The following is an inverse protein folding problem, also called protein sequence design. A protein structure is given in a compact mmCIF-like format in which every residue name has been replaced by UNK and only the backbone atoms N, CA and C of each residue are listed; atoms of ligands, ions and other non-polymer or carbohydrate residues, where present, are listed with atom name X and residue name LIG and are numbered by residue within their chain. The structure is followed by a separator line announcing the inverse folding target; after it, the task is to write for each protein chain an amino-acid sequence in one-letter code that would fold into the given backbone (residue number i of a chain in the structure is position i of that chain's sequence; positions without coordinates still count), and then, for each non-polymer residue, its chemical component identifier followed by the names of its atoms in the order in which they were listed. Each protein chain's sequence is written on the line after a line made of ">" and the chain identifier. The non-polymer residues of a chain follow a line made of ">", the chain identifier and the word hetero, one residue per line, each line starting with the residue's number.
data_IF_775075632872
#
_entry.id   IF_775075632872
#
_cell.length_a   1.000
_cell.length_b   1.000
_cell.length_c   1.000
_cell.angle_alpha   90.00
_cell.angle_beta   90.00
_cell.angle_gamma   90.00
#
_symmetry.space_group_name_H-M   'P 1'
#
loop_
_entity.id
_entity.type
_entity.pdbx_description
1 polymer ?
#
# COMPACT_ATOMS: atom_id res chain seq x y z
N UNK A 1 -28.32 21.45 13.78
CA UNK A 1 -29.26 20.01 14.14
C UNK A 1 -30.40 19.97 14.71
N UNK A 2 -31.19 19.60 14.77
CA UNK A 2 -32.03 18.90 15.94
C UNK A 2 -31.64 17.79 16.03
N UNK A 3 -32.29 16.98 17.28
CA UNK A 3 -32.17 15.60 18.01
C UNK A 3 -32.61 15.06 17.07
N UNK A 4 -33.97 15.32 16.07
CA UNK A 4 -34.59 14.10 15.37
C UNK A 4 -33.65 14.10 14.42
N UNK A 5 -32.95 15.05 13.67
CA UNK A 5 -32.66 15.14 12.26
C UNK A 5 -31.33 14.26 12.48
N UNK A 6 -30.52 14.72 14.05
CA UNK A 6 -29.30 13.22 13.98
C UNK A 6 -29.76 12.01 14.05
N UNK A 7 -30.83 11.64 14.74
CA UNK A 7 -31.26 10.19 14.84
C UNK A 7 -31.57 9.80 13.32
N UNK A 8 -32.39 10.56 12.55
CA UNK A 8 -32.19 10.19 11.52
C UNK A 8 -30.76 9.72 10.69
N UNK A 9 -30.27 10.55 10.72
CA UNK A 9 -28.33 11.02 9.73
C UNK A 9 -28.22 9.45 10.80
N UNK A 10 -28.24 8.92 11.86
CA UNK A 10 -27.99 7.78 12.35
C UNK A 10 -28.64 6.30 11.87
N UNK A 11 -29.74 6.30 11.70
CA UNK A 11 -31.16 5.63 10.95
C UNK A 11 -30.15 5.18 9.37
N UNK A 12 -29.95 6.43 8.77
CA UNK A 12 -29.65 6.12 7.57
C UNK A 12 -27.79 5.19 7.61
N UNK A 13 -26.71 5.54 8.37
CA UNK A 13 -25.38 5.17 8.48
C UNK A 13 -25.67 3.72 8.97
N UNK A 14 -26.54 3.47 10.09
CA UNK A 14 -26.97 1.82 10.37
C UNK A 14 -27.72 0.90 8.68
N UNK A 15 -28.68 1.64 8.54
CA UNK A 15 -28.96 1.44 7.12
C UNK A 15 -28.14 0.71 5.68
N UNK A 16 -26.82 1.85 5.74
CA UNK A 16 -25.47 1.34 4.88
C UNK A 16 -25.06 0.20 5.43
N UNK A 17 -24.37 0.43 6.53
CA UNK A 17 -23.92 -1.23 7.38
C UNK A 17 -25.01 -2.38 7.09
N UNK A 18 -25.96 -2.20 7.58
CA UNK A 18 -26.70 -3.45 7.46
C UNK A 18 -27.28 -4.06 6.10
N UNK A 19 -26.88 -3.58 5.10
CA UNK A 19 -26.91 -3.23 3.54
C UNK A 19 -26.07 -4.08 3.01
N UNK A 20 -24.63 -3.58 3.84
CA UNK A 20 -23.70 -4.48 3.48
C UNK A 20 -23.70 -5.86 3.90
N UNK A 21 -24.18 -5.96 5.51
CA UNK A 21 -23.83 -7.51 5.77
C UNK A 21 -25.30 -8.30 5.24
N UNK A 22 -26.26 -8.00 5.01
CA UNK A 22 -27.19 -8.07 3.99
C UNK A 22 -26.29 -8.83 2.41
N UNK A 23 -25.70 -8.37 1.87
CA UNK A 23 -24.68 -8.82 0.28
C UNK A 23 -23.32 -9.58 1.20
N UNK A 24 -22.56 -9.32 2.38
CA UNK A 24 -22.26 -10.53 2.54
C UNK A 24 -22.38 -11.79 2.84
N UNK A 25 -23.27 -12.02 3.77
CA UNK A 25 -24.27 -12.76 3.87
C UNK A 25 -24.76 -13.61 3.01
N UNK A 26 -25.33 -13.29 1.77
CA UNK A 26 -25.26 -13.82 0.09
C UNK A 26 -24.28 -13.99 -0.83
N UNK A 27 -23.44 -13.74 -0.32
CA UNK A 27 -22.07 -13.72 -1.25
C UNK A 27 -22.01 -14.92 -1.55
N UNK A 28 -21.98 -14.71 -3.43
CA UNK A 28 -21.39 -16.37 -3.76
C UNK A 28 -20.42 -16.50 -3.62
N UNK A 29 -19.14 -17.34 -2.96
CA UNK A 29 -18.16 -17.62 -3.44
C UNK A 29 -17.79 -17.51 -4.13
N UNK A 30 -18.31 -18.33 -5.51
CA UNK A 30 -17.76 -18.57 -6.89
C UNK A 30 -17.76 -16.70 -7.53
N UNK A 31 -18.32 -15.82 -7.20
CA UNK A 31 -17.96 -14.47 -7.37
C UNK A 31 -16.95 -13.31 -7.59
N UNK A 32 -16.92 -12.32 -8.03
CA UNK A 32 -15.52 -11.52 -8.01
C UNK A 32 -15.87 -11.03 -6.59
N UNK A 33 -14.18 -11.59 -6.05
CA UNK A 33 -14.13 -11.24 -4.45
C UNK A 33 -13.70 -9.65 -4.15
N UNK A 34 -13.44 -8.79 -5.30
CA UNK A 34 -13.05 -7.54 -5.57
C UNK A 34 -14.53 -6.67 -4.93
N UNK A 35 -15.54 -7.59 -5.34
CA UNK A 35 -17.13 -6.68 -4.86
C UNK A 35 -17.16 -6.69 -3.00
N UNK A 36 -16.39 -7.41 -2.54
CA UNK A 36 -15.90 -7.95 -0.93
C UNK A 36 -15.46 -7.03 -0.41
N UNK A 37 -14.22 -6.67 -1.30
CA UNK A 37 -12.87 -6.10 -0.46
C UNK A 37 -13.31 -4.57 -0.92
N UNK A 38 -13.93 -4.05 -1.90
CA UNK A 38 -14.52 -2.48 -2.06
C UNK A 38 -15.61 -2.39 -0.85
N UNK A 39 -16.44 -3.34 -0.53
CA UNK A 39 -17.25 -3.19 0.84
C UNK A 39 -16.34 -2.84 1.95
N UNK A 40 -15.52 -3.60 2.20
CA UNK A 40 -15.03 -3.72 3.38
C UNK A 40 -13.93 -2.14 3.89
N UNK A 41 -13.18 -1.80 2.15
CA UNK A 41 -13.15 0.03 2.02
C UNK A 41 -13.96 1.18 2.72
N UNK A 42 -15.40 0.27 2.80
CA UNK A 42 -15.95 1.79 3.07
C UNK A 42 -16.62 1.67 4.39
N UNK A 43 -15.84 0.12 4.89
CA UNK A 43 -16.62 0.11 7.30
C UNK A 43 -16.04 1.16 7.67
N UNK A 44 -14.62 1.81 7.22
CA UNK A 44 -13.81 2.92 8.34
C UNK A 44 -14.44 3.87 8.06
N UNK A 45 -14.54 4.38 7.04
CA UNK A 45 -15.55 5.64 6.78
C UNK A 45 -16.91 5.63 7.45
N UNK A 46 -17.89 4.65 7.02
CA UNK A 46 -19.30 4.08 8.02
C UNK A 46 -18.96 4.62 9.39
N UNK A 47 -18.18 3.91 10.07
CA UNK A 47 -17.52 3.98 11.24
C UNK A 47 -17.33 5.03 12.27
N UNK A 48 -16.47 5.96 11.47
CA UNK A 48 -16.63 7.30 11.26
C UNK A 48 -17.22 8.23 11.52
N UNK A 49 -18.80 8.06 10.56
CA UNK A 49 -19.75 8.97 10.42
C UNK A 49 -20.62 8.87 11.47
N UNK A 50 -20.88 7.25 12.05
CA UNK A 50 -21.26 6.77 13.40
C UNK A 50 -21.06 7.87 14.47
N UNK A 51 -19.86 7.39 15.42
CA UNK A 51 -18.73 8.04 15.78
C UNK A 51 -19.35 9.47 16.23
N UNK A 52 -19.18 10.50 14.60
CA UNK A 52 -19.70 11.56 14.65
C UNK A 52 -20.63 12.00 15.18
N UNK A 53 -21.86 10.96 14.49
CA UNK A 53 -23.23 11.67 14.61
C UNK A 53 -23.74 11.23 16.21
N UNK A 54 -23.13 9.76 16.73
CA UNK A 54 -23.70 9.56 18.34
C UNK A 54 -22.94 10.54 19.30
N UNK A 55 -21.96 11.12 18.59
CA UNK A 55 -21.38 11.86 19.70
C UNK A 55 -22.13 13.36 20.21
N UNK A 56 -22.38 13.45 19.06
CA UNK A 56 -23.16 14.80 19.10
C UNK A 56 -24.84 14.44 19.89
N UNK A 57 -25.71 13.36 18.91
CA UNK A 57 -26.74 12.88 20.05
C UNK A 57 -26.23 12.49 21.40
N UNK A 58 -25.36 12.26 21.94
CA UNK A 58 -24.65 12.00 23.26
C UNK A 58 -24.58 13.41 24.16
N UNK A 59 -23.82 14.67 23.44
CA UNK A 59 -23.97 15.34 23.86
C UNK A 59 -25.46 16.59 23.93
N UNK A 60 -26.01 15.98 22.92
CA UNK A 60 -27.34 16.76 22.75
C UNK A 60 -27.81 16.37 24.23
N UNK A 61 -27.92 15.25 24.78
CA UNK A 61 -28.59 14.09 25.15
C UNK A 61 -28.30 14.70 27.12
N UNK A 62 -26.81 14.87 27.03
CA UNK A 62 -25.87 15.09 28.46
C UNK A 62 -26.59 16.91 28.77
N UNK A 63 -27.05 17.47 27.54
CA UNK A 63 -27.45 19.29 27.82
C UNK A 63 -29.30 19.43 28.13
N UNK A 64 -30.23 17.82 27.94
CA UNK A 64 -31.50 18.06 27.90
C UNK A 64 -32.13 17.74 29.22
N UNK A 65 -30.84 16.93 30.25
CA UNK A 65 -31.21 15.97 31.36
C UNK A 65 -30.50 16.23 32.53
N UNK A 66 -31.09 15.88 33.65
CA UNK A 66 -31.22 16.17 34.88
C UNK A 66 -29.59 14.70 34.88
N UNK A 67 -28.21 15.20 35.07
CA UNK A 67 -27.15 14.38 34.79
C UNK A 67 -27.44 12.90 35.78
N UNK A 68 -28.20 11.67 34.75
CA UNK A 68 -28.19 10.54 36.14
C UNK A 68 -28.16 9.68 34.56
N UNK A 69 -27.83 8.44 35.02
CA UNK A 69 -26.51 7.28 34.21
C UNK A 69 -28.15 6.76 33.52
N UNK A 70 -29.18 6.83 34.08
CA UNK A 70 -30.40 5.88 32.97
C UNK A 70 -30.90 6.69 32.24
N UNK A 71 -30.48 8.24 31.77
CA UNK A 71 -30.65 8.65 30.42
C UNK A 71 -29.99 8.58 29.43
N UNK A 72 -28.33 7.64 29.66
CA UNK A 72 -27.22 7.30 28.36
C UNK A 72 -27.71 5.95 27.60
N UNK A 73 -28.21 5.22 29.42
CA UNK A 73 -28.39 4.15 28.80
C UNK A 73 -28.80 3.43 27.30
N UNK A 74 -29.82 4.24 27.07
CA UNK A 74 -30.26 3.68 25.39
C UNK A 74 -29.04 4.11 24.88
N UNK A 75 -28.33 5.24 24.77
CA UNK A 75 -27.01 5.20 23.83
C UNK A 75 -25.99 4.72 23.80
N UNK A 76 -25.88 4.17 24.96
CA UNK A 76 -24.47 2.87 24.94
C UNK A 76 -25.05 1.51 24.37
N UNK A 77 -26.01 1.10 24.68
CA UNK A 77 -26.75 0.25 24.42
C UNK A 77 -26.52 0.76 22.22
N UNK A 78 -27.06 1.48 21.99
CA UNK A 78 -27.46 1.71 20.58
C UNK A 78 -26.02 1.76 20.09
N UNK A 79 -24.61 1.91 20.53
CA UNK A 79 -23.37 1.74 20.19
C UNK A 79 -23.13 0.76 20.82
N UNK A 80 -23.17 -0.32 21.83
CA UNK A 80 -22.86 -1.80 21.33
C UNK A 80 -23.62 -2.40 20.61
N UNK A 81 -24.61 -2.25 19.59
CA UNK A 81 -25.22 -3.00 19.07
C UNK A 81 -24.83 -2.25 17.50
N UNK A 82 -24.60 -1.24 16.86
CA UNK A 82 -23.67 -0.84 16.20
C UNK A 82 -22.40 -1.73 16.02
N UNK A 83 -21.72 -1.65 17.25
CA UNK A 83 -20.35 -1.99 17.02
C UNK A 83 -20.43 -3.57 17.15
N UNK A 84 -21.35 -4.35 17.39
CA UNK A 84 -21.37 -5.60 17.36
C UNK A 84 -21.80 -6.33 15.57
N UNK A 85 -22.85 -5.46 15.17
CA UNK A 85 -22.81 -5.67 14.27
C UNK A 85 -22.03 -5.14 12.87
N UNK A 86 -21.03 -4.05 13.33
CA UNK A 86 -19.95 -3.45 12.48
C UNK A 86 -18.79 -4.71 12.14
N UNK A 87 -18.15 -5.23 13.68
CA UNK A 87 -17.71 -6.39 13.71
C UNK A 87 -18.04 -7.36 13.19
N UNK A 88 -19.66 -7.86 13.36
CA UNK A 88 -20.03 -9.41 12.22
C UNK A 88 -19.36 -8.97 11.37
N UNK A 89 -19.69 -8.00 10.43
CA UNK A 89 -19.54 -7.85 8.85
C UNK A 89 -18.16 -7.97 8.89
N UNK A 90 -16.91 -7.62 9.42
CA UNK A 90 -15.87 -7.48 9.19
C UNK A 90 -15.19 -8.96 9.17
N UNK A 91 -15.88 -9.86 10.51
CA UNK A 91 -15.46 -10.86 10.64
C UNK A 91 -15.81 -11.96 9.09
N UNK A 92 -17.27 -11.54 9.34
CA UNK A 92 -17.80 -12.31 7.59
C UNK A 92 -16.81 -12.45 6.44
N UNK A 93 -16.57 -11.01 6.01
CA UNK A 93 -15.79 -10.07 5.43
C UNK A 93 -14.60 -11.34 5.59
N UNK A 94 -13.71 -11.07 6.08
CA UNK A 94 -12.56 -11.92 6.78
C UNK A 94 -12.28 -13.28 6.13
N UNK A 95 -13.57 -13.82 7.24
CA UNK A 95 -13.84 -15.07 6.71
C UNK A 95 -13.96 -15.60 5.22
N UNK A 96 -14.80 -14.86 4.42
CA UNK A 96 -15.16 -15.30 3.10
C UNK A 96 -13.31 -15.28 2.54
N UNK A 97 -12.62 -14.34 2.82
CA UNK A 97 -11.27 -13.73 1.98
C UNK A 97 -10.61 -15.29 2.59
N UNK A 98 -10.65 -15.11 3.44
CA UNK A 98 -9.22 -16.65 4.08
C UNK A 98 -10.02 -17.65 3.12
N UNK A 99 -11.07 -18.25 3.34
CA UNK A 99 -11.93 -19.13 2.44
C UNK A 99 -10.92 -19.34 0.85
N UNK A 100 -11.01 -18.29 0.02
CA UNK A 100 -10.92 -17.85 -1.11
C UNK A 100 -9.51 -18.04 -1.28
N UNK A 101 -8.52 -17.63 -0.29
CA UNK A 101 -7.18 -17.90 -0.38
C UNK A 101 -6.80 -19.33 0.06
N UNK A 102 -7.70 -19.73 0.94
CA UNK A 102 -7.29 -21.42 1.04
C UNK A 102 -7.79 -22.10 -0.06
N UNK A 103 -9.00 -22.14 -0.60
CA UNK A 103 -9.27 -22.40 -2.09
C UNK A 103 -8.71 -22.21 -3.41
N UNK A 104 -7.80 -20.80 -3.02
CA UNK A 104 -6.51 -20.95 -4.67
C UNK A 104 -5.57 -21.42 -4.18
N UNK A 105 -5.14 -21.67 -3.25
CA UNK A 105 -3.79 -22.37 -2.45
C UNK A 105 -4.01 -24.05 -2.49
N UNK A 106 -4.76 -24.56 -2.50
CA UNK A 106 -5.39 -25.98 -2.94
C UNK A 106 -5.28 -26.28 -4.43
N UNK A 107 -5.82 -25.50 -5.38
CA UNK A 107 -5.84 -25.50 -7.14
C UNK A 107 -4.46 -25.18 -7.44
N UNK A 108 -3.35 -24.75 -7.01
CA UNK A 108 -1.87 -24.22 -7.26
C UNK A 108 -0.64 -25.21 -6.80
N UNK A 109 -0.40 -26.18 -7.35
CA UNK A 109 0.55 -26.96 -7.19
C UNK A 109 0.83 -26.95 -8.91
N UNK A 110 1.18 -26.22 -9.64
CA UNK A 110 1.44 -26.26 -10.69
C UNK A 110 3.29 -25.25 -10.61
N UNK A 111 3.99 -25.65 -11.24
CA UNK A 111 5.46 -25.56 -10.89
C UNK A 111 5.52 -24.27 -12.09
N UNK A 112 5.54 -22.76 -11.19
CA UNK A 112 5.97 -21.83 -11.86
C UNK A 112 6.74 -21.03 -10.79
N UNK A 113 7.76 -20.70 -11.49
CA UNK A 113 8.92 -19.46 -10.29
C UNK A 113 8.42 -18.01 -10.47
N UNK A 114 7.53 -17.95 -9.07
CA UNK A 114 7.26 -16.59 -9.40
C UNK A 114 8.58 -15.85 -8.46
N UNK A 115 9.38 -15.17 -9.51
CA UNK A 115 10.30 -14.39 -9.11
C UNK A 115 9.75 -12.67 -9.62
N UNK A 116 8.82 -12.42 -10.22
CA UNK A 116 8.42 -11.23 -11.16
C UNK A 116 7.73 -10.43 -10.37
N UNK A 117 8.32 -9.43 -9.92
CA UNK A 117 7.20 -8.14 -9.35
C UNK A 117 7.14 -7.44 -10.84
N UNK A 118 5.83 -7.07 -10.91
CA UNK A 118 5.12 -6.22 -11.77
C UNK A 118 4.75 -5.06 -10.76
N UNK A 119 5.74 -3.85 -11.52
CA UNK A 119 5.61 -2.49 -11.41
C UNK A 119 3.90 -2.33 -12.05
N UNK A 120 3.19 -1.91 -12.03
CA UNK A 120 1.71 -1.68 -12.69
C UNK A 120 2.22 -0.16 -13.38
N UNK A 121 2.18 -0.87 -14.67
CA UNK A 121 1.74 0.55 -15.58
C UNK A 121 0.93 0.43 -16.95
N UNK A 122 -0.02 1.58 -17.37
CA UNK A 122 -0.75 1.51 -18.73
C UNK A 122 -0.16 1.82 -19.51
N UNK A 123 -0.65 0.58 -20.35
CA UNK A 123 0.41 0.84 -22.12
C UNK A 123 -0.48 2.03 -22.48
N UNK A 124 -1.49 2.83 -22.50
CA UNK A 124 -2.43 3.59 -23.04
C UNK A 124 -2.60 4.83 -22.50
N UNK A 125 -1.42 5.61 -22.11
CA UNK A 125 -1.32 7.13 -21.48
C UNK A 125 0.09 7.40 -21.85
N UNK A 126 -0.50 8.66 -21.68
CA UNK A 126 0.73 10.09 -22.40
C UNK A 126 1.99 9.44 -21.36
N UNK A 127 3.21 9.43 -21.93
CA UNK A 127 4.83 9.10 -21.21
C UNK A 127 4.88 9.71 -19.96
N UNK A 128 4.91 8.83 -19.02
CA UNK A 128 4.78 9.26 -17.67
C UNK A 128 6.55 9.13 -17.21
N UNK A 129 7.05 10.10 -16.89
CA UNK A 129 8.44 9.79 -15.97
C UNK A 129 8.55 9.38 -15.06
N UNK A 130 9.02 8.30 -14.82
CA UNK A 130 9.51 7.74 -13.11
C UNK A 130 10.43 8.16 -12.30
N UNK A 131 10.37 9.14 -11.12
CA UNK A 131 11.26 9.44 -10.53
C UNK A 131 12.73 8.34 -9.98
N UNK A 132 13.62 8.60 -10.86
CA UNK A 132 14.67 8.01 -10.70
C UNK A 132 16.59 8.93 -10.44
N UNK A 133 17.21 7.61 -9.63
CA UNK A 133 18.28 8.17 -9.59
C UNK A 133 19.73 7.79 -9.92
N UNK A 134 20.49 7.70 -10.07
CA UNK A 134 21.96 7.89 -9.59
C UNK A 134 22.65 7.43 -8.52
N UNK A 135 23.09 6.26 -7.60
CA UNK A 135 23.71 6.14 -6.67
C UNK A 135 25.05 5.62 -6.46
N UNK A 136 25.19 5.72 -5.49
CA UNK A 136 26.97 4.95 -5.13
C UNK A 136 26.79 3.71 -4.34
N UNK A 137 26.53 2.57 -4.42
CA UNK A 137 26.15 0.96 -3.88
C UNK A 137 27.67 0.85 -3.47
N UNK A 138 27.83 0.61 -2.07
CA UNK A 138 29.27 -0.38 -1.69
C UNK A 138 29.08 -1.39 -1.83
N UNK A 139 29.95 -2.00 -2.61
CA UNK A 139 30.69 -3.58 -2.78
C UNK A 139 30.97 -4.44 -1.60
N UNK A 140 31.60 -5.93 -2.20
CA UNK A 140 31.76 -6.58 -1.04
C UNK A 140 33.57 -6.32 -0.65
N UNK A 141 34.04 -5.30 -1.93
CA UNK A 141 35.34 -4.95 -1.93
C UNK A 141 35.53 -3.77 -1.31
N UNK A 142 34.65 -3.23 -0.67
CA UNK A 142 34.11 -1.89 0.07
C UNK A 142 34.48 -0.81 -1.07
N UNK A 143 34.55 -1.42 -2.06
CA UNK A 143 34.26 -0.28 -3.85
C UNK A 143 33.00 0.58 -3.97
N UNK A 144 32.76 1.47 -4.47
CA UNK A 144 31.58 2.28 -4.64
C UNK A 144 30.86 2.58 -6.17
N UNK A 145 29.88 1.35 -6.59
CA UNK A 145 29.15 1.39 -7.59
C UNK A 145 28.78 1.67 -7.86
N UNK A 146 27.99 2.76 -9.00
CA UNK A 146 26.88 3.11 -9.49
C UNK A 146 25.88 2.17 -10.01
N UNK A 147 24.53 2.08 -9.68
CA UNK A 147 23.37 1.91 -9.86
C UNK A 147 22.22 2.81 -9.80
N UNK A 148 21.06 2.18 -10.75
CA UNK A 148 20.05 2.75 -10.94
C UNK A 148 19.21 2.50 -10.00
N UNK A 149 18.42 3.36 -8.93
CA UNK A 149 17.04 3.69 -7.92
C UNK A 149 15.95 4.15 -8.61
N UNK A 150 14.83 3.27 -8.48
CA UNK A 150 13.65 3.68 -8.51
C UNK A 150 12.89 4.25 -6.94
N UNK A 151 12.53 5.38 -6.98
CA UNK A 151 11.67 5.71 -6.08
C UNK A 151 10.48 5.69 -6.03
N UNK A 152 9.51 4.72 -5.41
CA UNK A 152 8.45 4.31 -5.73
C UNK A 152 7.52 4.09 -4.09
N UNK A 153 6.79 5.02 -3.86
CA UNK A 153 5.79 5.30 -2.98
C UNK A 153 4.37 4.65 -3.14
N UNK A 154 4.16 4.21 -3.82
CA UNK A 154 3.43 3.18 -4.53
C UNK A 154 3.89 1.53 -4.15
N UNK A 155 4.95 1.64 -3.40
CA UNK A 155 5.74 0.43 -2.72
C UNK A 155 5.86 0.02 -1.72
N UNK A 156 5.37 -0.81 -0.51
CA UNK A 156 5.34 -0.72 0.99
C UNK A 156 6.72 -0.77 1.18
N UNK A 157 7.46 -1.96 0.44
CA UNK A 157 8.89 -2.19 0.84
C UNK A 157 9.99 -1.90 -0.45
N UNK A 158 11.41 -2.60 0.35
CA UNK A 158 12.48 -1.78 -0.76
C UNK A 158 13.08 -2.95 -1.73
N UNK A 159 13.36 -3.00 -2.65
CA UNK A 159 14.00 -4.75 -3.28
C UNK A 159 15.30 -3.84 -4.27
N UNK A 160 15.97 -5.24 -4.29
CA UNK A 160 16.77 -5.85 -5.53
C UNK A 160 17.05 -5.99 -6.19
N UNK A 161 17.54 -6.12 -7.40
CA UNK A 161 17.27 -7.19 -8.18
C UNK A 161 18.51 -8.56 -7.94
N UNK A 162 18.18 -9.75 -8.18
CA UNK A 162 19.45 -10.92 -8.10
C UNK A 162 20.60 -10.69 -8.60
N UNK A 163 20.45 -9.90 -10.00
CA UNK A 163 21.42 -9.93 -10.86
C UNK A 163 22.96 -8.48 -9.95
N UNK A 164 21.85 -7.48 -9.59
CA UNK A 164 23.01 -6.56 -8.97
C UNK A 164 23.57 -6.88 -7.36
N UNK A 165 22.36 -7.75 -6.72
CA UNK A 165 22.94 -8.37 -5.71
C UNK A 165 24.38 -9.13 -6.18
N UNK A 166 24.15 -10.07 -6.79
CA UNK A 166 25.33 -10.80 -7.15
C UNK A 166 26.91 -10.14 -7.54
N UNK A 167 26.36 -8.99 -8.73
CA UNK A 167 27.33 -8.52 -8.96
C UNK A 167 27.89 -7.39 -7.90
N UNK A 168 26.98 -7.27 -7.06
CA UNK A 168 28.19 -6.42 -5.75
C UNK A 168 28.78 -7.24 -4.68
N UNK A 169 28.31 -8.46 -5.06
CA UNK A 169 29.06 -9.08 -3.74
C UNK A 169 28.44 -9.48 -2.59
N UNK A 170 27.01 -8.52 -2.42
CA UNK A 170 26.24 -8.55 -1.10
C UNK A 170 25.94 -10.05 -0.36
N UNK A 171 26.42 -9.56 1.19
CA UNK A 171 25.88 -10.93 1.64
C UNK A 171 24.62 -10.74 2.28
N UNK A 172 23.89 -12.13 1.75
CA UNK A 172 22.10 -12.21 2.09
C UNK A 172 22.22 -13.12 3.19
N UNK A 173 21.20 -13.03 3.58
CA UNK A 173 20.14 -13.81 4.64
C UNK A 173 18.96 -14.32 3.91
N UNK A 174 18.71 -15.37 4.35
CA UNK A 174 17.36 -16.71 4.04
C UNK A 174 16.36 -16.15 4.68
N UNK A 175 15.25 -15.54 4.21
CA UNK A 175 14.11 -14.57 4.61
C UNK A 175 12.42 -15.88 4.18
N UNK A 176 11.76 -15.51 4.25
CA UNK A 176 10.45 -15.97 4.41
C UNK A 176 9.01 -14.88 3.81
N UNK A 177 9.24 -13.67 3.32
CA UNK A 177 8.42 -12.55 3.19
C UNK A 177 7.45 -13.29 1.54
N UNK A 178 6.03 -13.29 2.02
CA UNK A 178 5.21 -12.90 1.25
C UNK A 178 4.92 -11.32 0.94
N UNK A 179 5.06 -11.31 -0.66
CA UNK A 179 4.51 -9.97 -1.34
C UNK A 179 3.58 -10.05 -2.57
N UNK A 180 2.87 -8.82 -2.35
CA UNK A 180 1.37 -8.98 -3.31
C UNK A 180 1.24 -7.74 -4.09
N UNK A 181 0.94 -8.35 -5.57
CA UNK A 181 1.03 -7.43 -6.42
C UNK A 181 -0.22 -7.05 -6.70
N UNK A 182 -0.19 -5.72 -7.65
CA UNK A 182 -2.21 -5.72 -8.15
C UNK A 182 -1.81 -6.85 -9.06
N UNK A 183 -3.51 -6.98 -8.73
CA UNK A 183 -3.58 -8.81 -9.60
C UNK A 183 -3.71 -9.84 -8.41
N UNK A 184 -3.38 -10.17 -7.10
CA UNK A 184 -3.50 -10.43 -6.15
C UNK A 184 -2.41 -11.77 -6.09
N UNK A 185 -1.37 -11.40 -7.34
CA UNK A 185 -0.44 -12.28 -7.34
C UNK A 185 0.70 -12.56 -6.16
N UNK A 186 0.73 -13.49 -5.28
CA UNK A 186 1.40 -13.29 -4.62
C UNK A 186 2.88 -14.27 -5.06
N UNK A 187 3.90 -13.49 -4.02
CA UNK A 187 5.54 -14.08 -4.59
C UNK A 187 6.23 -14.22 -3.44
N UNK A 188 6.30 -15.11 -2.67
CA UNK A 188 7.48 -15.30 -1.87
C UNK A 188 8.91 -14.87 -2.16
N UNK A 189 9.33 -13.63 -1.18
CA UNK A 189 11.09 -13.77 -1.41
C UNK A 189 11.63 -14.44 -0.34
N UNK A 190 12.82 -14.84 -0.94
CA UNK A 190 13.24 -16.26 -0.05
C UNK A 190 14.95 -15.79 0.70
N UNK A 191 15.35 -14.15 0.01
CA UNK A 191 16.00 -14.04 0.45
C UNK A 191 16.30 -12.21 0.56
N UNK A 192 17.26 -11.61 1.55
CA UNK A 192 17.09 -10.21 2.05
C UNK A 192 18.81 -10.10 2.64
N UNK A 193 18.75 -8.52 1.77
CA UNK A 193 20.16 -8.52 1.91
C UNK A 193 20.32 -7.06 2.54
N UNK A 194 21.71 -6.19 2.79
CA UNK A 194 21.78 -5.13 3.43
C UNK A 194 22.70 -4.19 2.53
N UNK A 195 22.43 -3.20 2.32
CA UNK A 195 23.49 -2.72 1.02
C UNK A 195 23.35 -0.77 2.10
N UNK A 196 24.72 -0.77 1.32
CA UNK A 196 25.03 0.56 1.66
C UNK A 196 25.27 1.92 0.70
N UNK A 197 23.87 2.52 0.55
CA UNK A 197 23.69 3.34 -0.17
C UNK A 197 24.09 4.69 -0.42
N UNK A 198 25.07 5.55 -1.02
CA UNK A 198 25.95 6.63 -0.82
C UNK A 198 25.34 7.68 -2.19
N UNK A 199 24.88 8.80 -1.77
CA UNK A 199 24.37 10.15 -2.26
C UNK A 199 25.45 9.98 -3.71
N UNK A 200 25.30 10.62 -4.82
CA UNK A 200 26.10 10.73 -5.81
C UNK A 200 26.82 12.52 -5.89
N UNK A 201 25.71 12.78 -5.34
CA UNK A 201 26.18 14.28 -5.04
C UNK A 201 26.39 14.92 -4.12
N UNK A 202 26.18 14.44 -2.51
CA UNK A 202 26.59 14.62 -1.23
C UNK A 202 27.16 13.51 0.05
N UNK A 203 27.54 13.86 0.98
CA UNK A 203 27.68 13.07 1.94
C UNK A 203 26.84 11.99 3.10
N UNK A 204 25.65 12.21 2.03
CA UNK A 204 24.65 11.59 2.27
C UNK A 204 24.44 10.35 2.15
N UNK A 205 24.07 9.15 3.26
CA UNK A 205 24.46 7.89 2.80
C UNK A 205 23.90 7.20 4.00
N UNK A 206 22.80 6.00 3.38
CA UNK A 206 22.00 5.02 4.03
C UNK A 206 22.37 3.58 3.85
N UNK A 207 22.11 2.80 5.53
CA UNK A 207 22.20 1.24 5.27
C UNK A 207 20.43 0.71 5.17
N UNK A 208 20.37 -0.09 3.90
CA UNK A 208 18.51 -0.39 4.44
C UNK A 208 18.66 -1.74 4.24
N UNK A 209 17.75 -2.44 4.84
CA UNK A 209 17.63 -3.96 4.32
C UNK A 209 17.05 -3.80 2.63
N UNK A 210 17.19 -5.03 1.64
CA UNK A 210 16.54 -4.97 0.58
C UNK A 210 16.03 -6.31 0.32
N UNK A 211 14.94 -6.92 -0.23
CA UNK A 211 14.41 -8.14 -0.68
C UNK A 211 14.99 -8.56 -1.70
N UNK A 212 15.91 -9.58 -2.04
CA UNK A 212 16.34 -9.87 -3.10
C UNK A 212 15.20 -10.37 -4.50
N UNK A 213 14.78 -9.79 -5.45
CA UNK A 213 14.01 -10.54 -6.41
C UNK A 213 14.64 -10.35 -7.76
N UNK A 214 14.09 -11.14 -8.76
CA UNK A 214 15.06 -11.82 -10.25
C UNK A 214 14.57 -10.48 -10.49
N UNK A 215 13.72 -9.53 -10.51
CA UNK A 215 12.93 -8.53 -11.46
C UNK A 215 11.86 -7.75 -10.47
N UNK A 216 12.27 -6.37 -11.05
CA UNK A 216 12.01 -4.97 -10.24
C UNK A 216 10.69 -4.58 -10.86
N UNK A 217 10.97 -4.60 -12.62
CA UNK A 217 9.97 -3.93 -13.28
C UNK A 217 10.15 -4.16 -14.57
N UNK A 218 9.41 -4.29 -15.48
CA UNK A 218 9.80 -4.63 -17.13
C UNK A 218 10.29 -3.43 -17.40
N UNK A 219 10.85 -3.37 -18.74
CA UNK A 219 11.49 -2.20 -18.99
C UNK A 219 10.80 -1.15 -19.08
N UNK A 220 10.91 -0.13 -18.40
CA UNK A 220 10.44 0.82 -17.90
C UNK A 220 11.54 2.45 -18.40
N UNK A 221 11.22 3.00 -19.37
CA UNK A 221 9.84 3.34 -20.50
C UNK A 221 9.99 2.27 -21.46
N UNK A 222 8.47 1.68 -21.56
CA UNK A 222 8.33 0.20 -23.02
C UNK A 222 8.03 1.62 -24.37
N UNK A 223 8.69 2.71 -24.41
CA UNK A 223 8.44 3.85 -25.32
C UNK A 223 9.62 4.40 -25.39
N UNK A 224 9.99 4.62 -26.81
CA UNK A 224 11.06 5.73 -27.29
C UNK A 224 10.58 7.28 -26.78
N UNK A 225 12.14 7.35 -26.10
CA UNK A 225 11.91 9.29 -24.90
C UNK A 225 12.42 9.89 -26.24
N UNK A 226 11.61 10.62 -27.19
CA UNK A 226 11.96 11.70 -27.63
C UNK A 226 12.38 12.71 -26.52
N UNK A 227 13.61 13.29 -26.35
CA UNK A 227 14.28 13.74 -24.92
C UNK A 227 14.28 15.43 -25.48
N UNK A 228 14.36 15.91 -27.08
CA UNK A 228 13.79 17.24 -27.37
C UNK A 228 12.52 17.35 -27.39
N UNK A 229 11.35 16.63 -26.72
CA UNK A 229 10.62 16.94 -26.29
C UNK A 229 10.15 17.91 -25.07
N UNK A 230 11.26 17.02 -24.00
CA UNK A 230 11.13 17.49 -22.65
C UNK A 230 12.41 18.98 -22.07
N UNK A 231 11.06 19.73 -22.09
CA UNK A 231 12.12 20.70 -22.03
C UNK A 231 12.50 21.27 -20.27
N UNK A 232 13.64 20.61 -20.61
CA UNK A 232 14.62 20.27 -18.84
C UNK A 232 15.10 21.71 -18.80
N UNK A 233 14.71 22.51 -17.78
CA UNK A 233 15.83 23.77 -17.67
C UNK A 233 16.78 23.37 -17.67
N UNK A 234 18.23 24.22 -18.18
CA UNK A 234 19.30 24.21 -18.41
C UNK A 234 20.10 24.37 -17.23
N UNK A 235 19.71 25.00 -15.89
CA UNK A 235 20.14 25.22 -14.92
C UNK A 235 19.09 23.74 -13.64
N UNK A 236 19.32 22.93 -14.16
CA UNK A 236 19.03 21.86 -13.47
C UNK A 236 19.81 20.54 -13.71
N UNK A 237 20.02 20.09 -12.73
CA UNK A 237 21.08 18.74 -13.24
C UNK A 237 20.19 17.62 -12.80
N UNK A 238 19.70 16.77 -13.42
CA UNK A 238 18.67 15.40 -12.95
C UNK A 238 19.36 14.54 -12.04
N UNK A 239 18.73 13.89 -11.23
CA UNK A 239 19.35 12.71 -10.22
C UNK A 239 19.35 11.45 -10.89
N UNK A 240 18.94 11.17 -12.38
CA UNK A 240 19.01 10.42 -12.92
C UNK A 240 19.42 10.61 -14.63
N UNK A 241 20.47 11.26 -15.31
CA UNK A 241 20.44 11.96 -16.61
C UNK A 241 19.75 10.71 -17.72
N UNK A 242 20.21 9.57 -17.61
CA UNK A 242 19.71 8.16 -18.08
C UNK A 242 17.94 7.71 -17.42
N UNK A 243 17.55 8.57 -16.83
CA UNK A 243 16.42 7.95 -16.49
C UNK A 243 15.29 6.88 -17.70
N UNK A 244 15.74 7.32 -18.45
CA UNK A 244 15.26 6.20 -19.63
C UNK A 244 15.65 4.92 -19.85
N UNK A 245 16.49 4.35 -19.08
CA UNK A 245 16.87 3.04 -18.63
C UNK A 245 16.76 2.13 -17.28
N UNK A 246 16.36 1.29 -17.24
CA UNK A 246 15.58 0.41 -16.83
C UNK A 246 16.46 0.41 -15.13
N UNK A 247 15.85 0.27 -14.12
CA UNK A 247 15.97 0.32 -12.46
C UNK A 247 16.67 -1.01 -12.07
N UNK A 248 17.71 -1.26 -11.19
CA UNK A 248 17.89 -2.41 -10.74
C UNK A 248 17.49 -2.37 -8.97
N UNK A 249 17.45 -1.40 -8.82
CA UNK A 249 16.96 -1.32 -6.99
C UNK A 249 15.29 -0.30 -6.94
N UNK A 250 14.62 -0.79 -6.05
CA UNK A 250 13.54 -0.20 -5.65
C UNK A 250 13.53 0.73 -4.23
N UNK A 251 13.43 1.69 -4.53
CA UNK A 251 12.70 2.18 -3.05
C UNK A 251 11.53 2.79 -1.98
N UNK A 252 10.94 1.73 -1.42
CA UNK A 252 9.25 1.99 -1.18
C UNK A 252 8.92 2.84 0.04
N UNK A 253 7.92 3.07 0.12
CA UNK A 253 7.21 3.85 1.11
C UNK A 253 8.15 3.82 2.90
N UNK A 254 8.50 2.77 2.94
CA UNK A 254 9.45 2.22 3.71
C UNK A 254 10.41 3.21 4.60
N UNK A 255 11.50 3.43 3.44
CA UNK A 255 12.46 4.34 3.45
C UNK A 255 12.23 5.75 2.73
N UNK A 256 11.36 6.04 2.00
CA UNK A 256 10.91 7.65 1.25
C UNK A 256 11.26 8.23 2.28
N UNK A 257 10.17 8.34 3.11
CA UNK A 257 9.99 9.47 4.13
C UNK A 257 11.66 9.71 4.94
N UNK A 258 12.34 9.13 4.74
CA UNK A 258 14.12 9.34 5.91
C UNK A 258 14.75 10.13 3.87
N UNK A 259 14.45 10.10 3.08
CA UNK A 259 15.28 10.61 1.72
C UNK A 259 14.33 11.90 1.83
N UNK A 260 13.29 12.61 2.56
CA UNK A 260 12.82 13.98 2.39
C UNK A 260 13.73 15.01 2.92
N UNK A 261 14.74 15.57 2.67
CA UNK A 261 15.25 16.46 3.44
C UNK A 261 14.85 17.87 3.44
N UNK A 262 14.45 18.31 4.78
CA UNK A 262 13.39 19.74 5.17
C UNK A 262 13.59 20.97 3.96
N UNK A 263 12.63 21.54 3.49
CA UNK A 263 12.52 22.21 2.49
C UNK A 263 12.55 22.31 1.08
N UNK A 264 12.35 21.08 0.75
CA UNK A 264 12.14 20.83 -1.15
C UNK A 264 10.95 20.36 -1.29
N UNK A 265 10.59 20.63 -2.20
CA UNK A 265 8.91 20.89 -2.80
C UNK A 265 9.51 19.92 -4.18
N UNK A 266 8.37 18.43 -4.10
CA UNK A 266 8.60 17.65 -4.82
C UNK A 266 7.80 17.38 -5.98
#
# INVERSE_FOLDING_TARGET
>A
MSEAELVSARGIIKGKLTRILNFVKTFDSSANINHILARKSLLPSILKEFEEVQAKIESLAKTTADKTSASLEPQVRERESFENNYFEVLAEIDTIVENRNKIQNSASRSRQEPNQIVSCYVSQVNPIYLSTAIVLVKDSNNKLQKCRLLLDVGSQGSFITKEVCKKLGLTSKSTNISISGLGQNESTVKTITTAKIKSLYNEFTLTIPLLVVAKITDPLPNFTVQLSQIKIPKNITLADPEFYIPSNILLGADIFWQLLCVGQIH
#
